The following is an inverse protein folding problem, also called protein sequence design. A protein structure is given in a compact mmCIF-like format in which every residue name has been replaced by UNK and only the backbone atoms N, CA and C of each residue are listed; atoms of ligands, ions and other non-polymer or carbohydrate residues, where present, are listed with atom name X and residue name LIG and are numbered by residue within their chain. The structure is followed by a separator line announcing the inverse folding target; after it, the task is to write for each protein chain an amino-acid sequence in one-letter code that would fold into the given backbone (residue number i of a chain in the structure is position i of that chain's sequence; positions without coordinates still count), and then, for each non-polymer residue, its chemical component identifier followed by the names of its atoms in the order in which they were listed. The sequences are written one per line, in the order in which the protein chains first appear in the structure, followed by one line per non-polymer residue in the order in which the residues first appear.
data_IF_657711134404
#
_entry.id   IF_657711134404
#
_cell.length_a   1.000
_cell.length_b   1.000
_cell.length_c   1.000
_cell.angle_alpha   90.00
_cell.angle_beta   90.00
_cell.angle_gamma   90.00
#
_symmetry.space_group_name_H-M   'P 1'
#
loop_
_entity.id
_entity.type
_entity.pdbx_description
1 polymer ?
#
# COMPACT_ATOMS: atom_id res chain seq x y z
N UNK A 1 -5.14 -8.16 -28.67
CA UNK A 1 -5.36 -7.62 -27.17
C UNK A 1 -5.24 -6.01 -27.67
N UNK A 2 -5.86 -4.77 -27.77
CA UNK A 2 -5.87 -3.76 -28.26
C UNK A 2 -4.97 -3.25 -26.72
N UNK A 3 -3.60 -2.47 -26.67
CA UNK A 3 -3.46 -1.86 -25.28
C UNK A 3 -4.16 -0.56 -25.43
N UNK A 4 -5.01 -0.30 -24.55
CA UNK A 4 -5.85 0.70 -24.20
C UNK A 4 -4.61 1.43 -23.98
N UNK A 5 -4.74 2.75 -24.32
CA UNK A 5 -3.60 4.05 -24.38
C UNK A 5 -3.41 4.36 -22.41
N UNK A 6 -2.37 4.17 -22.11
CA UNK A 6 -2.31 4.12 -20.22
C UNK A 6 -2.34 5.86 -20.55
N UNK A 7 -3.64 6.39 -19.83
CA UNK A 7 -3.78 7.79 -19.89
C UNK A 7 -2.76 8.56 -18.74
N UNK A 8 -2.16 10.14 -18.94
CA UNK A 8 -1.59 9.93 -18.43
C UNK A 8 -1.78 11.41 -17.42
N UNK A 9 -2.07 10.84 -16.71
CA UNK A 9 -3.00 11.69 -15.20
C UNK A 9 -2.09 12.48 -14.37
N UNK A 10 -0.50 11.79 -14.50
CA UNK A 10 0.59 11.72 -13.70
C UNK A 10 1.76 12.41 -13.74
N UNK A 11 1.39 13.28 -15.04
CA UNK A 11 3.12 14.40 -15.59
C UNK A 11 2.82 15.36 -14.46
N UNK A 12 4.37 14.92 -14.37
CA UNK A 12 5.12 15.78 -12.98
C UNK A 12 5.03 15.99 -12.13
N UNK A 13 4.05 14.98 -11.72
CA UNK A 13 3.79 14.44 -9.73
C UNK A 13 5.28 13.33 -9.81
N UNK A 14 5.59 13.74 -8.60
CA UNK A 14 6.16 12.82 -7.73
C UNK A 14 5.83 12.11 -6.82
N UNK A 15 6.19 10.70 -7.14
CA UNK A 15 5.35 9.79 -6.20
C UNK A 15 6.52 8.74 -5.65
N UNK A 16 6.15 9.24 -4.23
CA UNK A 16 7.13 7.91 -3.00
C UNK A 16 6.37 6.88 -2.98
N UNK A 17 7.06 5.66 -3.11
CA UNK A 17 7.03 4.26 -2.95
C UNK A 17 7.44 3.49 -2.25
N UNK A 18 7.01 3.33 -0.83
CA UNK A 18 7.39 1.84 -0.01
C UNK A 18 7.34 0.73 -0.43
N UNK A 19 8.42 -0.18 0.08
CA UNK A 19 8.00 -1.60 -0.62
C UNK A 19 8.34 -1.35 -2.10
N UNK A 20 8.85 -1.46 -3.00
CA UNK A 20 8.69 -0.67 -4.27
C UNK A 20 8.87 -2.03 -5.20
N UNK A 21 9.69 -2.59 -4.06
CA UNK A 21 10.79 -3.75 -5.22
C UNK A 21 10.44 -5.09 -5.49
N UNK A 22 9.15 -5.14 -4.83
CA UNK A 22 7.86 -6.30 -5.06
C UNK A 22 6.29 -6.27 -5.24
N UNK A 23 5.89 -7.06 -5.45
CA UNK A 23 4.34 -7.21 -5.44
C UNK A 23 3.71 -5.66 -5.78
N UNK A 24 2.31 -5.65 -5.01
CA UNK A 24 1.94 -4.38 -5.30
C UNK A 24 2.79 -3.13 -5.53
N UNK A 25 3.87 -2.79 -4.59
CA UNK A 25 4.86 -1.88 -4.43
C UNK A 25 5.50 -1.32 -5.75
N UNK A 26 5.83 -2.35 -6.73
CA UNK A 26 6.85 -2.93 -7.56
C UNK A 26 5.45 -2.47 -9.12
N UNK A 27 4.20 -3.12 -9.02
CA UNK A 27 3.24 -2.78 -10.04
C UNK A 27 2.67 -1.54 -10.16
N UNK A 28 2.54 -0.96 -8.69
CA UNK A 28 2.35 0.11 -8.24
C UNK A 28 3.17 1.33 -8.96
N UNK A 29 4.50 1.17 -8.87
CA UNK A 29 5.81 2.02 -9.17
C UNK A 29 5.77 2.37 -10.76
N UNK A 30 5.50 0.86 -11.70
CA UNK A 30 5.61 0.83 -12.71
C UNK A 30 4.33 1.59 -13.52
N UNK A 31 2.92 1.25 -13.08
CA UNK A 31 1.93 2.16 -12.95
C UNK A 31 2.08 3.18 -13.20
N UNK A 32 2.09 4.02 -12.12
CA UNK A 32 2.42 5.77 -11.85
C UNK A 32 3.30 6.26 -12.87
N UNK A 33 4.67 5.64 -12.96
CA UNK A 33 5.83 5.88 -14.18
C UNK A 33 4.56 5.72 -15.60
N UNK A 34 4.04 4.71 -15.76
CA UNK A 34 3.17 4.77 -17.18
C UNK A 34 2.83 5.77 -17.21
N UNK A 35 2.01 6.49 -16.23
CA UNK A 35 0.88 7.63 -16.04
C UNK A 35 1.52 9.23 -15.94
N UNK A 36 2.94 8.94 -16.09
CA UNK A 36 3.86 10.53 -16.08
C UNK A 36 4.53 10.62 -15.12
N UNK A 37 4.24 9.60 -13.74
CA UNK A 37 5.34 10.46 -12.28
C UNK A 37 6.19 9.97 -12.82
N UNK A 38 7.03 10.74 -11.52
CA UNK A 38 8.47 10.45 -11.60
C UNK A 38 8.37 9.70 -10.35
N UNK A 39 9.05 8.84 -9.85
CA UNK A 39 9.17 7.44 -9.02
C UNK A 39 10.24 7.26 -8.07
N UNK A 40 9.85 7.43 -7.18
CA UNK A 40 10.82 7.65 -5.81
C UNK A 40 10.75 5.97 -5.46
N UNK A 41 11.08 4.51 -5.61
CA UNK A 41 11.60 3.59 -5.23
C UNK A 41 12.33 3.44 -3.19
N UNK A 42 11.18 2.84 -2.68
CA UNK A 42 11.80 2.72 -0.76
C UNK A 42 12.08 1.46 -1.10
N UNK A 43 12.74 0.67 -0.72
CA UNK A 43 12.57 -0.67 -0.55
C UNK A 43 13.88 -1.12 0.68
N UNK A 44 13.94 -1.97 1.44
CA UNK A 44 14.80 -2.32 2.56
C UNK A 44 15.48 -3.54 1.85
N UNK A 45 15.25 -4.60 0.86
CA UNK A 45 15.94 -5.34 -0.34
C UNK A 45 16.51 -3.87 -1.59
N UNK A 46 18.10 -3.92 -1.02
CA UNK A 46 18.62 -2.99 -2.18
C UNK A 46 18.32 -3.44 -3.59
N UNK A 47 18.82 -4.93 -4.02
CA UNK A 47 18.75 -5.49 -5.04
C UNK A 47 17.26 -5.41 -6.28
N UNK A 48 16.43 -5.28 -5.28
CA UNK A 48 14.76 -5.47 -5.78
C UNK A 48 14.57 -3.72 -6.07
N UNK A 49 14.69 -3.07 -5.13
CA UNK A 49 14.63 -1.76 -5.43
C UNK A 49 15.52 -0.66 -6.14
N UNK A 50 16.48 -1.19 -6.73
CA UNK A 50 17.75 -0.44 -8.00
C UNK A 50 16.81 -1.59 -8.91
N UNK A 51 16.71 -2.22 -9.48
CA UNK A 51 15.80 -2.54 -10.07
C UNK A 51 13.86 -2.07 -10.79
N UNK A 52 13.42 -2.24 -9.41
CA UNK A 52 12.31 -1.17 -9.88
C UNK A 52 12.84 0.57 -10.39
N UNK A 53 13.42 0.85 -9.75
CA UNK A 53 14.17 2.35 -10.29
C UNK A 53 14.44 2.40 -11.27
N UNK A 54 15.44 1.28 -11.98
CA UNK A 54 15.80 1.28 -13.22
C UNK A 54 14.39 1.13 -14.15
N UNK A 55 13.57 0.23 -14.14
CA UNK A 55 12.60 -0.19 -15.05
C UNK A 55 11.90 1.05 -14.81
N UNK A 56 11.43 1.91 -13.45
CA UNK A 56 10.69 3.25 -13.94
C UNK A 56 11.48 4.40 -14.50
N UNK A 57 12.64 4.40 -14.66
CA UNK A 57 13.98 5.55 -14.72
C UNK A 57 13.28 6.42 -13.28
N UNK A 58 13.07 5.92 -12.04
CA UNK A 58 12.88 6.73 -10.93
C UNK A 58 14.49 6.72 -10.13
N UNK A 59 13.52 7.18 -9.23
CA UNK A 59 15.04 7.19 -7.81
C UNK A 59 15.08 5.99 -6.68
N UNK A 60 16.02 5.13 -6.72
CA UNK A 60 16.23 4.49 -5.70
C UNK A 60 16.70 5.22 -4.13
N UNK A 61 16.16 4.78 -3.09
CA UNK A 61 16.41 4.97 -2.09
C UNK A 61 16.04 3.62 -1.15
N UNK A 62 17.55 3.17 -0.50
CA UNK A 62 17.69 1.81 0.50
C UNK A 62 16.69 2.74 1.74
N UNK A 63 16.00 2.04 1.99
CA UNK A 63 15.24 2.23 3.32
C UNK A 63 14.72 1.40 4.15
N UNK A 64 14.91 1.91 5.23
CA UNK A 64 13.87 0.88 6.56
C UNK A 64 12.78 1.41 6.80
N UNK A 65 11.40 1.25 6.77
CA UNK A 65 10.61 2.28 7.17
C UNK A 65 10.24 1.87 8.72
N UNK A 66 10.91 1.68 9.41
CA UNK A 66 11.17 1.33 10.47
C UNK A 66 11.57 2.67 11.59
N UNK A 67 12.42 2.95 10.94
CA UNK A 67 13.59 3.92 11.18
C UNK A 67 13.30 5.71 10.60
N UNK A 68 13.37 6.12 11.65
CA UNK A 68 12.91 7.70 11.19
C UNK A 68 13.57 8.52 10.14
N UNK A 69 14.70 8.35 10.78
CA UNK A 69 15.68 9.59 10.22
C UNK A 69 15.79 8.60 8.73
N UNK A 70 15.89 7.52 8.21
CA UNK A 70 15.82 6.78 6.75
C UNK A 70 14.76 7.06 6.06
N UNK A 71 13.33 7.21 6.85
CA UNK A 71 11.93 7.66 6.22
C UNK A 71 12.17 9.20 6.16
N UNK A 72 12.58 10.25 7.22
CA UNK A 72 12.89 11.77 6.46
C UNK A 72 13.92 11.46 5.56
N UNK A 73 14.87 10.85 5.25
CA UNK A 73 15.61 11.19 4.13
C UNK A 73 15.52 10.31 2.80
N UNK A 74 14.61 9.50 2.99
CA UNK A 74 13.62 8.97 1.71
C UNK A 74 13.00 10.23 1.46
N UNK A 75 11.92 11.02 2.17
CA UNK A 75 10.81 12.44 1.07
C UNK A 75 11.88 13.36 0.85
N UNK A 76 13.23 13.74 1.93
CA UNK A 76 13.96 14.92 1.27
C UNK A 76 15.00 14.33 -0.09
N UNK A 77 14.98 13.27 0.18
CA UNK A 77 15.76 12.83 -1.41
C UNK A 77 14.56 12.95 -2.47
N UNK A 78 13.57 12.62 -2.12
CA UNK A 78 12.40 12.54 -3.49
C UNK A 78 12.22 14.41 -3.56
N UNK A 79 12.26 14.96 -2.87
CA UNK A 79 12.19 16.78 -2.79
C UNK A 79 13.35 17.54 -3.60
N UNK A 80 14.43 16.99 -3.03
CA UNK A 80 16.15 17.63 -3.65
C UNK A 80 15.99 16.75 -5.14
N UNK A 81 15.39 15.92 -5.41
CA UNK A 81 15.73 15.28 -7.09
C UNK A 81 14.48 15.85 -7.91
N UNK A 82 13.43 15.88 -7.46
CA UNK A 82 12.07 16.24 -8.32
C UNK A 82 11.75 17.33 -7.83
N UNK A 83 11.74 18.26 -6.77
CA UNK A 83 11.19 19.33 -6.44
C UNK A 83 10.05 19.37 -5.92
N UNK A 84 9.36 18.33 -5.64
CA UNK A 84 7.74 17.89 -4.80
C UNK A 84 7.79 16.68 -4.44
N UNK A 85 6.77 16.45 -3.69
CA UNK A 85 6.63 15.28 -2.83
C UNK A 85 4.78 15.48 -2.83
N UNK A 86 4.34 15.40 -4.32
CA UNK A 86 2.90 15.05 -4.37
C UNK A 86 2.43 13.58 -3.95
N UNK A 87 2.67 12.59 -4.15
CA UNK A 87 2.04 11.72 -3.87
C UNK A 87 2.93 10.49 -3.04
N UNK A 88 2.13 10.07 -2.04
CA UNK A 88 3.30 8.99 -0.63
C UNK A 88 2.21 7.69 -0.73
N UNK A 89 2.56 7.18 -1.32
CA UNK A 89 2.01 5.40 -1.13
C UNK A 89 2.70 4.38 -0.40
N UNK A 90 2.76 4.13 0.79
CA UNK A 90 2.76 3.30 2.37
C UNK A 90 2.40 2.35 2.24
N UNK A 91 2.89 1.42 1.35
CA UNK A 91 2.78 0.10 1.02
C UNK A 91 3.48 -1.01 1.59
N UNK A 92 4.42 -0.37 1.90
CA UNK A 92 5.88 -1.64 2.76
C UNK A 92 5.20 -1.96 4.13
N UNK A 93 5.26 -3.73 4.29
CA UNK A 93 4.26 -4.25 5.21
C UNK A 93 4.43 -6.02 5.10
N UNK A 94 4.33 -6.69 6.26
CA UNK A 94 4.91 -8.00 6.66
C UNK A 94 3.61 -8.88 7.27
N UNK A 95 3.24 -10.00 6.92
CA UNK A 95 2.53 -10.82 7.34
C UNK A 95 3.33 -12.14 7.67
N UNK A 96 4.24 -12.17 8.70
CA UNK A 96 4.90 -13.37 9.01
C UNK A 96 4.36 -14.88 9.54
N UNK A 97 4.65 -15.55 10.01
CA UNK A 97 4.06 -16.90 10.04
C UNK A 97 3.99 -17.53 11.06
N UNK A 98 4.67 -16.36 12.28
CA UNK A 98 4.72 -16.32 14.03
C UNK A 98 3.82 -15.67 13.83
N UNK A 99 2.51 -14.74 13.27
CA UNK A 99 1.72 -14.00 13.66
C UNK A 99 0.21 -14.54 13.28
N UNK A 100 -0.68 -15.57 14.50
CA UNK A 100 -1.35 -16.28 14.24
C UNK A 100 -2.23 -15.87 15.40
N UNK A 101 -2.90 -17.14 16.45
CA UNK A 101 -4.39 -16.43 17.11
C UNK A 101 -3.46 -15.88 18.39
N UNK A 102 -4.34 -15.30 19.28
CA UNK A 102 -4.17 -13.84 20.40
C UNK A 102 -2.96 -15.27 21.33
N UNK A 103 -3.03 -16.69 21.50
CA UNK A 103 -2.42 -17.39 22.32
C UNK A 103 -0.93 -17.41 22.20
N UNK A 104 -1.34 -17.71 20.73
CA UNK A 104 -0.06 -18.55 19.75
C UNK A 104 0.87 -17.10 19.66
N UNK A 105 0.70 -15.77 19.35
CA UNK A 105 1.07 -14.56 18.62
C UNK A 105 2.07 -13.75 20.25
N UNK A 106 3.49 -14.59 19.93
CA UNK A 106 4.50 -13.61 20.73
C UNK A 106 4.38 -12.59 20.75
N UNK A 107 5.07 -11.86 21.56
CA UNK A 107 5.01 -10.36 22.10
C UNK A 107 6.01 -9.54 21.06
N UNK A 108 7.13 -11.05 20.61
CA UNK A 108 8.12 -9.89 19.47
C UNK A 108 7.31 -9.86 18.41
N UNK A 109 6.75 -10.79 18.03
CA UNK A 109 5.98 -11.13 16.67
C UNK A 109 4.94 -9.76 16.92
N UNK A 110 4.24 -9.54 17.46
CA UNK A 110 2.99 -8.79 17.67
C UNK A 110 4.28 -7.35 16.91
N UNK A 111 5.17 -7.02 18.17
CA UNK A 111 5.69 -5.50 18.19
C UNK A 111 6.28 -5.17 16.50
N UNK A 112 7.18 -6.48 15.67
CA UNK A 112 7.21 -6.36 14.65
C UNK A 112 6.66 -6.09 13.98
N UNK A 113 5.12 -6.59 14.09
CA UNK A 113 4.52 -6.28 12.41
C UNK A 113 3.75 -4.94 13.21
N UNK A 114 3.42 -4.68 14.16
CA UNK A 114 3.08 -3.41 14.58
C UNK A 114 4.28 -2.06 14.31
N UNK A 115 5.59 -2.28 14.58
CA UNK A 115 6.12 -1.55 13.93
C UNK A 115 6.49 -0.97 12.24
N UNK A 116 6.34 -2.05 11.63
CA UNK A 116 6.31 -2.83 10.13
C UNK A 116 5.29 -1.96 9.51
N UNK A 117 4.05 -2.34 9.83
CA UNK A 117 2.46 -2.25 8.93
C UNK A 117 2.69 -0.54 9.64
N UNK A 118 2.18 -0.26 11.19
CA UNK A 118 2.03 0.89 11.63
C UNK A 118 2.34 1.95 12.01
N UNK A 119 3.65 1.75 12.55
CA UNK A 119 4.28 3.21 13.05
C UNK A 119 5.20 3.43 11.61
N UNK A 120 5.46 2.45 10.57
CA UNK A 120 6.25 2.65 9.67
C UNK A 120 5.22 3.80 8.81
N UNK A 121 4.09 3.89 9.07
CA UNK A 121 2.67 4.31 8.07
C UNK A 121 2.67 5.94 8.65
N UNK A 122 2.54 6.29 9.63
CA UNK A 122 2.52 7.04 10.88
C UNK A 122 3.91 7.89 10.65
N UNK A 123 5.71 7.23 10.44
CA UNK A 123 6.96 7.83 9.90
C UNK A 123 6.60 8.57 8.83
N UNK A 124 5.83 7.52 7.43
CA UNK A 124 5.51 8.07 6.27
C UNK A 124 5.11 9.14 6.05
N UNK A 125 3.59 9.12 6.48
CA UNK A 125 2.66 10.13 6.81
C UNK A 125 3.28 11.38 7.37
N UNK A 126 4.18 11.49 8.47
CA UNK A 126 4.60 12.82 9.38
C UNK A 126 5.62 13.58 8.19
N UNK A 127 6.34 12.77 7.63
CA UNK A 127 7.44 13.26 6.76
C UNK A 127 7.17 13.54 5.66
N UNK A 128 5.99 12.93 4.68
CA UNK A 128 5.46 13.65 3.48
C UNK A 128 4.43 14.78 3.96
N UNK A 129 3.84 15.05 4.78
CA UNK A 129 2.75 16.00 4.79
C UNK A 129 2.93 17.39 5.32
N UNK A 130 4.34 17.81 5.70
CA UNK A 130 5.10 18.77 5.85
C UNK A 130 5.10 19.78 4.35
N UNK A 131 5.75 18.47 2.78
CA UNK A 131 5.90 19.00 1.82
C UNK A 131 4.75 18.85 0.97
N UNK A 132 3.82 18.05 1.54
CA UNK A 132 2.32 18.61 0.68
C UNK A 132 1.79 19.82 1.05
N UNK A 133 1.51 20.09 2.28
CA UNK A 133 1.33 21.46 3.20
C UNK A 133 1.71 22.51 2.44
N UNK A 134 3.09 22.73 1.96
CA UNK A 134 4.02 23.76 1.39
C UNK A 134 3.50 23.82 0.20
N UNK A 135 3.11 22.38 -0.70
CA UNK A 135 2.47 22.41 -2.01
C UNK A 135 1.02 23.00 -2.30
N UNK A 136 0.18 22.95 -0.74
CA UNK A 136 -1.35 23.27 -1.18
C UNK A 136 -1.95 22.22 -1.68
N UNK A 137 -1.08 21.12 -2.08
CA UNK A 137 -1.96 19.58 -2.57
C UNK A 137 -0.95 18.73 -2.28
N UNK A 138 -1.71 17.18 -2.07
CA UNK A 138 -1.32 15.99 -1.88
C UNK A 138 -1.91 14.41 -2.11
N UNK A 139 -1.88 13.32 -2.31
CA UNK A 139 -2.37 12.19 -2.07
C UNK A 139 -1.71 11.26 -1.71
N UNK A 140 -2.23 10.97 -0.31
CA UNK A 140 -1.47 9.72 0.77
C UNK A 140 -2.58 8.57 0.43
N UNK A 141 -1.82 7.62 0.27
CA UNK A 141 -2.58 6.30 0.05
C UNK A 141 -1.86 5.34 0.90
N UNK A 142 -2.50 4.41 1.89
CA UNK A 142 -2.01 3.76 3.22
C UNK A 142 -2.59 2.36 3.05
N UNK A 143 -1.83 1.43 2.44
CA UNK A 143 -2.10 0.30 2.61
C UNK A 143 -2.58 -0.53 3.63
N UNK A 144 -4.20 -0.18 3.91
CA UNK A 144 -4.69 -1.04 4.73
C UNK A 144 -4.71 -2.90 4.35
N UNK A 145 -5.77 -3.31 4.69
CA UNK A 145 -6.48 -4.21 4.20
C UNK A 145 -8.05 -4.82 4.44
N UNK A 146 -8.63 -5.55 3.61
CA UNK A 146 -10.59 -6.12 3.71
C UNK A 146 -10.14 -6.79 5.34
N UNK A 147 -9.08 -6.86 5.85
CA UNK A 147 -9.25 -7.77 7.28
C UNK A 147 -9.25 -6.96 8.13
N UNK A 148 -8.97 -5.43 7.78
CA UNK A 148 -9.15 -4.31 9.20
C UNK A 148 -10.68 -3.79 8.77
N UNK A 149 -11.28 -4.11 8.15
CA UNK A 149 -13.20 -3.92 8.25
C UNK A 149 -13.46 -5.53 8.76
N UNK A 150 -13.38 -6.57 9.07
CA UNK A 150 -14.15 -8.34 9.21
C UNK A 150 -12.58 -8.62 9.45
N UNK A 151 -12.83 -10.27 10.47
CA UNK A 151 -12.00 -10.70 11.34
C UNK A 151 -11.30 -11.85 9.92
N UNK A 152 -10.49 -12.00 9.88
CA UNK A 152 -9.40 -13.29 9.30
C UNK A 152 -10.02 -14.72 9.63
N UNK A 153 -10.73 -15.34 8.64
CA UNK A 153 -10.91 -16.75 8.89
C UNK A 153 -9.41 -17.41 9.63
N UNK A 154 -8.65 -17.28 8.61
CA UNK A 154 -6.93 -17.73 8.93
C UNK A 154 -6.45 -16.47 10.18
N UNK A 155 -5.80 -17.14 11.56
CA UNK A 155 -5.46 -16.07 12.87
C UNK A 155 -4.05 -15.27 12.07
N UNK A 156 -4.79 -14.15 12.32
CA UNK A 156 -2.96 -13.27 12.00
C UNK A 156 -3.36 -12.19 13.08
N UNK A 157 -3.34 -12.02 14.35
CA UNK A 157 -4.02 -11.17 15.40
C UNK A 157 -3.34 -9.96 14.85
N UNK A 158 -1.87 -9.46 15.22
CA UNK A 158 -0.99 -8.41 14.80
C UNK A 158 -1.48 -8.00 13.85
N UNK A 159 -1.13 -8.30 12.40
CA UNK A 159 -1.52 -8.19 11.13
C UNK A 159 -3.09 -7.29 11.28
N UNK A 160 -4.38 -8.01 11.58
CA UNK A 160 -5.10 -7.62 11.67
C UNK A 160 -5.25 -6.36 12.41
N UNK A 161 -4.68 -6.35 13.58
CA UNK A 161 -4.44 -5.07 14.54
C UNK A 161 -3.99 -3.96 13.57
N UNK A 162 -2.58 -4.47 13.16
CA UNK A 162 -2.19 -3.05 12.27
C UNK A 162 -2.79 -2.30 11.26
N UNK A 163 -3.41 -3.22 10.16
CA UNK A 163 -4.22 -2.62 9.83
C UNK A 163 -5.85 -2.26 9.64
N UNK A 164 -5.86 -2.44 10.99
CA UNK A 164 -6.78 -1.56 11.65
C UNK A 164 -6.65 -0.06 12.11
N UNK A 165 -5.44 -0.57 12.59
CA UNK A 165 -4.48 0.88 13.16
C UNK A 165 -4.30 1.90 12.09
N UNK A 166 -3.68 1.47 10.67
CA UNK A 166 -3.70 2.06 9.48
C UNK A 166 -4.99 3.03 9.28
N UNK A 167 -6.42 1.72 8.91
CA UNK A 167 -7.09 2.71 8.70
C UNK A 167 -8.15 3.76 9.27
N UNK A 168 -7.77 3.34 10.81
CA UNK A 168 -8.34 4.50 11.65
C UNK A 168 -7.09 6.19 11.51
N UNK A 169 -6.07 5.97 11.55
CA UNK A 169 -5.27 7.06 11.16
C UNK A 169 -5.03 7.55 9.95
N UNK A 170 -5.92 6.99 8.75
CA UNK A 170 -5.92 7.60 7.13
C UNK A 170 -7.17 8.19 7.26
N UNK A 171 -8.29 7.73 8.33
CA UNK A 171 -9.45 8.38 8.50
C UNK A 171 -8.97 9.69 8.81
N UNK A 172 -8.19 9.95 10.43
CA UNK A 172 -7.74 11.29 10.67
C UNK A 172 -7.28 11.92 10.21
N UNK A 173 -6.08 11.42 9.57
CA UNK A 173 -5.10 12.45 9.01
C UNK A 173 -6.11 13.49 7.87
N UNK A 174 -6.81 11.95 7.07
CA UNK A 174 -7.52 12.26 6.11
C UNK A 174 -8.79 14.12 6.38
N UNK A 175 -9.34 13.79 7.38
CA UNK A 175 -10.02 14.85 7.73
C UNK A 175 -9.23 15.81 8.50
N UNK A 176 -8.12 15.58 9.12
CA UNK A 176 -7.24 16.79 9.87
C UNK A 176 -6.52 17.74 8.42
N UNK A 177 -6.33 17.22 7.30
CA UNK A 177 -5.39 18.15 6.44
C UNK A 177 -6.15 18.48 5.06
N UNK A 178 -7.68 18.09 5.16
CA UNK A 178 -8.34 18.38 4.38
C UNK A 178 -8.45 19.69 3.71
N UNK A 179 -8.53 20.46 4.21
CA UNK A 179 -8.71 22.35 3.98
C UNK A 179 -7.29 22.21 3.68
N UNK A 180 -6.11 21.54 4.06
CA UNK A 180 -5.17 21.55 3.31
C UNK A 180 -4.45 21.61 2.02
N UNK A 181 -5.49 21.05 1.36
CA UNK A 181 -5.50 20.16 0.05
C UNK A 181 -4.50 19.15 -0.20
N UNK A 182 -5.05 18.30 1.11
CA UNK A 182 -4.23 16.87 1.09
C UNK A 182 -5.34 16.17 1.36
N UNK A 183 -5.04 14.91 0.33
CA UNK A 183 -6.38 13.74 0.93
C UNK A 183 -5.38 12.63 1.72
N UNK A 184 -6.14 11.78 2.40
CA UNK A 184 -5.83 10.79 2.78
C UNK A 184 -6.74 9.32 2.70
N UNK A 185 -5.93 7.99 2.42
CA UNK A 185 -7.09 7.20 1.88
C UNK A 185 -6.60 6.06 2.21
N UNK A 186 -7.33 5.43 3.12
CA UNK A 186 -6.82 3.91 3.02
C UNK A 186 -7.47 2.94 2.33
N UNK A 187 -6.35 2.09 0.91
CA UNK A 187 -6.19 1.11 0.44
C UNK A 187 -6.66 -0.49 1.03
N UNK A 188 -7.94 -0.59 1.05
CA UNK A 188 -7.90 -1.85 1.66
C UNK A 188 -8.31 -3.45 0.19
N UNK A 189 -7.09 -4.10 0.02
CA UNK A 189 -6.70 -5.00 -0.94
C UNK A 189 -7.35 -6.05 -0.18
N UNK A 190 -8.32 -6.90 -1.30
CA UNK A 190 -8.33 -8.54 -0.95
C UNK A 190 -7.29 -9.14 -1.21
N UNK A 191 -7.12 -10.46 -1.35
CA UNK A 191 -6.57 -11.75 -1.42
C UNK A 191 -5.89 -10.89 -2.56
N UNK A 192 -4.72 -11.22 -3.22
CA UNK A 192 -3.66 -10.41 -4.22
C UNK A 192 -2.54 -11.88 -4.51
N UNK A 193 -2.72 -12.20 -5.57
CA UNK A 193 -1.70 -13.01 -6.31
C UNK A 193 -0.47 -12.10 -6.58
N UNK A 194 0.33 -12.45 -5.42
CA UNK A 194 1.33 -11.49 -4.89
C UNK A 194 2.49 -12.90 -5.08
N UNK A 195 4.23 -13.05 -4.55
CA UNK A 195 4.82 -14.30 -4.71
C UNK A 195 5.16 -14.57 -3.04
N UNK A 196 4.63 -13.46 -2.17
CA UNK A 196 4.25 -13.82 -0.76
C UNK A 196 3.20 -14.92 -0.78
N UNK A 197 1.71 -14.58 -1.20
CA UNK A 197 0.81 -15.02 -0.96
C UNK A 197 1.20 -16.82 -2.02
N UNK A 198 1.81 -16.62 -3.05
CA UNK A 198 1.98 -17.93 -3.76
C UNK A 198 2.58 -18.89 -3.10
N UNK A 199 3.43 -18.16 -2.87
CA UNK A 199 4.65 -19.32 -1.67
C UNK A 199 3.77 -20.29 -0.42
N UNK A 200 2.83 -19.32 0.30
CA UNK A 200 1.84 -19.48 1.36
C UNK A 200 0.94 -20.50 0.62
N UNK A 201 0.18 -20.37 -0.73
CA UNK A 201 -0.68 -21.11 -0.86
C UNK A 201 -0.05 -22.76 -1.76
N UNK A 202 1.21 -22.94 -2.46
CA UNK A 202 2.11 -23.74 -2.74
C UNK A 202 2.10 -24.93 -1.62
N UNK A 203 2.56 -24.29 -0.15
CA UNK A 203 2.40 -25.43 0.90
C UNK A 203 1.04 -25.58 1.46
N UNK A 204 0.19 -25.06 0.86
CA UNK A 204 -1.42 -25.47 1.37
C UNK A 204 -2.33 -25.02 0.57
N UNK A 205 -3.02 -25.74 -0.27
CA UNK A 205 -3.65 -25.55 -1.86
C UNK A 205 -5.13 -26.10 -0.89
N UNK A 206 -5.34 -26.67 -0.25
CA UNK A 206 -6.75 -26.43 0.04
C UNK A 206 -7.28 -25.02 0.58
N UNK A 207 -6.15 -24.32 2.10
CA UNK A 207 -6.26 -23.25 2.40
C UNK A 207 -6.65 -22.14 1.15
N UNK A 208 -5.96 -22.40 0.28
CA UNK A 208 -6.31 -21.63 -1.06
C UNK A 208 -7.54 -21.58 -1.84
N UNK A 209 -7.94 -23.00 -1.51
CA UNK A 209 -9.43 -23.07 -2.37
C UNK A 209 -10.05 -22.83 -1.29
N UNK A 210 -10.57 -22.66 0.17
CA UNK A 210 -11.00 -22.08 1.23
C UNK A 210 -11.35 -20.71 1.33
N UNK A 211 -10.13 -19.76 0.88
CA UNK A 211 -10.18 -18.52 0.61
C UNK A 211 -11.00 -18.32 -0.52
N UNK A 212 -10.72 -18.66 -1.67
CA UNK A 212 -11.19 -18.37 -2.98
C UNK A 212 -13.04 -18.90 -2.86
N UNK A 213 -13.77 -19.46 -2.53
CA UNK A 213 -14.91 -19.66 -1.97
C UNK A 213 -15.75 -18.40 -1.70
N UNK A 214 -14.91 -17.53 -0.51
CA UNK A 214 -15.48 -16.40 0.01
C UNK A 214 -15.11 -15.24 -1.35
N UNK A 215 -14.72 -15.31 -2.12
CA UNK A 215 -14.71 -13.92 -2.97
C UNK A 215 -15.76 -14.45 -4.05
N UNK A 216 -16.56 -13.31 -4.19
CA UNK A 216 -17.40 -13.39 -5.29
C UNK A 216 -16.93 -13.20 -6.62
N UNK A 217 -16.14 -12.61 -7.11
CA UNK A 217 -15.15 -12.79 -8.29
C UNK A 217 -14.50 -13.60 -8.75
N UNK A 218 -14.44 -15.25 -7.73
CA UNK A 218 -13.84 -16.28 -8.40
C UNK A 218 -12.53 -16.29 -7.99
N UNK A 219 -11.83 -15.18 -7.73
CA UNK A 219 -10.41 -15.50 -8.25
C UNK A 219 -9.46 -14.25 -7.08
N UNK A 220 -8.45 -14.49 -7.30
CA UNK A 220 -6.84 -13.22 -6.10
C UNK A 220 -7.08 -12.43 -7.18
N UNK A 221 -7.13 -11.01 -6.78
CA UNK A 221 -6.87 -9.95 -7.66
C UNK A 221 -4.91 -9.94 -8.16
N UNK A 222 -4.66 -9.85 -9.18
CA UNK A 222 -3.64 -8.76 -9.35
C UNK A 222 -3.08 -7.82 -8.83
N UNK A 223 -1.96 -7.87 -8.86
CA UNK A 223 -0.94 -6.62 -8.15
C UNK A 223 -1.76 -5.27 -9.35
N UNK A 224 -1.63 -5.56 -10.41
CA UNK A 224 -1.71 -4.69 -11.58
C UNK A 224 -3.07 -4.27 -11.78
N UNK A 225 -4.22 -4.48 -10.67
CA UNK A 225 -5.56 -4.45 -10.31
C UNK A 225 -5.33 -3.41 -9.31
N UNK A 226 -4.71 -3.73 -8.28
CA UNK A 226 -4.34 -2.66 -7.49
C UNK A 226 -3.52 -1.63 -7.92
N UNK A 227 -3.02 -1.71 -8.45
CA UNK A 227 -2.16 -0.79 -8.91
C UNK A 227 -2.75 0.79 -9.57
N UNK A 228 -3.73 0.07 -10.38
CA UNK A 228 -5.11 0.66 -11.18
C UNK A 228 -6.00 1.56 -10.06
N UNK A 229 -6.48 1.10 -9.13
CA UNK A 229 -6.98 1.86 -8.02
C UNK A 229 -6.11 2.95 -7.14
N UNK A 230 -4.71 2.38 -7.40
CA UNK A 230 -3.84 3.17 -6.22
C UNK A 230 -3.71 4.50 -7.41
N UNK A 231 -3.65 4.54 -8.79
CA UNK A 231 -3.44 5.42 -9.89
C UNK A 231 -4.85 6.23 -9.68
N UNK A 232 -5.55 6.11 -9.64
CA UNK A 232 -7.11 6.46 -9.37
C UNK A 232 -6.51 7.27 -8.50
N UNK A 233 -6.53 6.81 -7.22
CA UNK A 233 -6.32 7.66 -5.64
C UNK A 233 -5.69 8.85 -5.93
N UNK A 234 -4.14 8.65 -6.63
CA UNK A 234 -2.84 9.57 -6.78
C UNK A 234 -3.35 10.77 -7.36
N UNK A 235 -4.30 10.37 -8.39
CA UNK A 235 -4.63 11.21 -9.70
C UNK A 235 -5.93 12.55 -8.82
N UNK A 236 -5.91 13.57 -10.13
CA UNK A 236 -6.83 14.42 -9.72
C UNK A 236 -8.58 13.94 -10.18
N UNK A 237 -8.35 12.68 -10.82
CA UNK A 237 -10.02 12.03 -10.94
C UNK A 237 -10.72 11.46 -9.60
N UNK A 238 -9.92 11.30 -8.51
CA UNK A 238 -10.03 11.56 -6.90
C UNK A 238 -10.04 12.40 -6.17
N UNK A 239 -10.30 13.28 -6.90
CA UNK A 239 -9.95 15.15 -6.10
C UNK A 239 -11.25 15.27 -4.92
N UNK A 240 -12.50 14.66 -4.81
CA UNK A 240 -13.46 14.47 -3.72
C UNK A 240 -13.40 13.14 -2.91
N UNK A 241 -12.20 12.35 -3.31
CA UNK A 241 -11.96 10.80 -2.57
C UNK A 241 -11.38 11.67 -1.06
N UNK A 242 -11.67 11.00 0.07
CA UNK A 242 -10.61 11.67 0.85
C UNK A 242 -11.56 10.56 2.77
N UNK A 243 -10.58 10.71 3.29
CA UNK A 243 -10.76 9.68 4.52
C UNK A 243 -11.44 8.45 4.16
N UNK A 244 -11.29 7.70 3.12
CA UNK A 244 -11.98 6.52 2.85
C UNK A 244 -11.39 5.38 2.96
N UNK A 245 -12.23 4.39 3.42
CA UNK A 245 -11.87 2.82 3.20
C UNK A 245 -12.01 2.18 1.62
N UNK A 246 -10.48 2.47 1.35
CA UNK A 246 -11.16 2.19 -0.53
C UNK A 246 -11.21 0.71 -0.91
N UNK A 247 -11.90 -0.19 -1.13
CA UNK A 247 -12.17 -1.40 -1.23
C UNK A 247 -11.82 -1.82 -2.89
N UNK A 248 -10.89 -2.86 -2.69
CA UNK A 248 -10.59 -3.59 -4.13
C UNK A 248 -10.09 -4.72 -3.72
N UNK A 249 -11.49 -5.45 -3.00
CA UNK A 249 -11.35 -7.00 -2.44
C UNK A 249 -12.15 -8.12 -3.34
N UNK A 250 -12.49 -8.08 -4.73
CA UNK A 250 -13.58 -8.91 -5.31
C UNK A 250 -14.69 -9.38 -4.73
N UNK A 251 -15.32 -8.00 -3.91
CA UNK A 251 -16.28 -8.30 -3.22
C UNK A 251 -16.25 -8.65 -1.80
N UNK A 252 -15.59 -9.59 -1.20
CA UNK A 252 -15.15 -10.34 -0.25
C UNK A 252 -16.08 -9.78 1.20
N UNK A 253 -15.37 -8.87 1.38
CA UNK A 253 -15.80 -8.05 2.60
C UNK A 253 -17.79 -7.76 2.45
N UNK A 254 -17.81 -7.57 1.43
CA UNK A 254 -19.37 -6.97 0.87
C UNK A 254 -20.76 -8.13 1.15
N UNK A 255 -20.35 -9.35 0.65
CA UNK A 255 -21.36 -10.71 0.10
C UNK A 255 -21.46 -11.67 1.55
N UNK A 256 -22.03 -12.26 1.63
CA UNK A 256 -22.33 -13.91 2.57
C UNK A 256 -22.45 -14.44 1.32
N UNK A 257 -21.44 -15.19 0.71
CA UNK A 257 -20.92 -16.36 -0.19
C UNK A 257 -21.20 -17.52 0.81
N UNK A 258 -21.92 -18.80 0.15
CA UNK A 258 -21.53 -19.86 0.31
C UNK A 258 -20.88 -20.87 -1.11
N UNK A 259 -20.67 -22.23 -0.90
CA UNK A 259 -20.05 -22.46 -2.26
C UNK A 259 -20.88 -23.03 -3.04
N UNK A 260 -20.75 -23.19 -4.36
CA UNK A 260 -22.17 -23.78 -5.54
C UNK A 260 -21.94 -24.91 -5.25
#
# INVERSE_FOLDING_TARGET
MTENPVCRRLVGRTAVVTGAGSGIGLATARRLAAEGAHIVCADIDEAAGKAAAEETRGLFVKTDVTDPEQVEALFQAAFDTYGSVDIAFNNAGISPPDDDSILDTGLEAWKRVQEVNLTSVYLCCKAAIPYMRRQGKGSIINTASFVARMGAATSQISYTASKGGVLAMSRELGVQFAREGIRVNALCPGPVNTPLLRELFAKDPERAARRLVHIPLGRFAEANEIAAAVAFLASDDSSFVNATDFLVDGGISGAYVTPL
#
